data_IF_525572539746
#
_entry.id   IF_525572539746
#
_cell.length_a   1.000
_cell.length_b   1.000
_cell.length_c   1.000
_cell.angle_alpha   90.00
_cell.angle_beta   90.00
_cell.angle_gamma   90.00
#
_symmetry.space_group_name_H-M   'P 1'
#
loop_
_entity.id
_entity.type
_entity.pdbx_description
1 polymer ?
#
# COMPACT_ATOMS: atom_id res chain seq x y z
N UNK A 1 1.78 -6.60 1.26
CA UNK A 1 0.45 -5.67 1.92
C UNK A 1 0.83 -4.62 1.62
N UNK A 2 -0.95 -3.87 1.59
CA UNK A 2 -1.17 -2.85 1.16
C UNK A 2 -1.97 -1.86 1.69
N UNK A 3 -1.29 -1.15 2.67
CA UNK A 3 -2.39 -0.22 3.58
C UNK A 3 -2.84 0.55 3.14
N UNK A 4 -4.35 0.66 2.95
CA UNK A 4 -4.93 1.64 2.50
C UNK A 4 -6.23 2.25 3.56
N UNK A 5 -7.18 3.52 3.06
CA UNK A 5 -7.71 4.17 4.15
C UNK A 5 -9.12 4.01 2.17
N UNK A 6 -10.30 4.29 3.99
CA UNK A 6 -11.57 4.92 2.51
C UNK A 6 -11.49 6.05 2.04
N UNK A 7 -12.02 6.16 0.65
CA UNK A 7 -12.03 7.35 -0.30
C UNK A 7 -10.51 8.11 -0.63
N UNK A 8 -9.48 6.81 -1.21
CA UNK A 8 -8.48 6.44 -1.55
C UNK A 8 -8.18 6.26 -2.89
N UNK A 9 -8.30 7.29 -4.02
CA UNK A 9 -8.34 7.01 -5.40
C UNK A 9 -6.64 6.86 -5.46
N UNK A 10 -5.54 6.66 -5.26
CA UNK A 10 -4.50 5.92 -5.08
C UNK A 10 -4.54 4.83 -4.80
N UNK A 11 -4.85 4.44 -3.77
CA UNK A 11 -5.25 3.28 -3.37
C UNK A 11 -5.46 2.12 -4.13
N UNK A 12 -6.48 2.83 -4.71
CA UNK A 12 -7.44 1.85 -6.11
C UNK A 12 -7.00 1.58 -6.98
N UNK A 13 -6.03 2.80 -7.07
CA UNK A 13 -4.55 2.90 -8.47
C UNK A 13 -3.65 1.84 -8.22
N UNK A 14 -3.14 2.03 -6.84
CA UNK A 14 -2.20 0.86 -6.51
C UNK A 14 -2.54 -0.77 -6.41
N UNK A 15 -4.22 -1.10 -6.13
CA UNK A 15 -4.76 -2.15 -6.16
C UNK A 15 -4.66 -2.91 -7.58
N UNK A 16 -5.48 -1.76 -8.58
CA UNK A 16 -5.27 -2.02 -9.82
C UNK A 16 -3.80 -2.25 -10.03
N UNK A 17 -2.54 -1.60 -9.87
CA UNK A 17 -1.47 -2.19 -10.47
C UNK A 17 -1.11 -3.58 -10.30
N UNK A 18 -0.92 -4.02 -8.88
CA UNK A 18 -0.82 -4.95 -8.63
C UNK A 18 -1.35 -6.24 -9.08
N UNK A 19 -3.00 -5.98 -9.33
CA UNK A 19 -3.64 -6.95 -9.89
C UNK A 19 -2.87 -7.77 -11.47
N UNK A 20 -3.19 -5.88 -12.29
CA UNK A 20 -2.52 -6.33 -13.57
C UNK A 20 -1.35 -6.90 -13.76
N UNK A 21 -0.71 -6.84 -12.59
CA UNK A 21 1.10 -7.58 -12.74
C UNK A 21 0.86 -9.07 -12.14
N UNK A 22 -0.71 -9.56 -11.81
CA UNK A 22 -0.21 -10.73 -11.49
C UNK A 22 -0.11 -10.88 -10.04
N UNK A 23 0.20 -10.00 -9.21
CA UNK A 23 0.56 -9.76 -7.75
C UNK A 23 -0.53 -10.00 -6.77
N UNK A 24 0.16 -11.53 -5.85
CA UNK A 24 -1.26 -11.59 -4.86
C UNK A 24 -0.62 -10.40 -3.92
N UNK A 25 -1.75 -9.62 -3.84
CA UNK A 25 -1.23 -9.00 -2.04
C UNK A 25 -2.64 -8.86 -1.30
N UNK A 26 -2.20 -8.23 0.38
CA UNK A 26 -3.37 -8.60 1.52
C UNK A 26 -4.00 -6.66 1.31
N UNK A 27 -4.69 -6.28 1.15
CA UNK A 27 -4.94 -5.19 1.30
C UNK A 27 -5.52 -5.25 3.29
N UNK A 28 -5.06 -3.91 4.00
CA UNK A 28 -5.45 -3.44 5.19
C UNK A 28 -5.66 -2.41 5.36
N UNK A 29 -6.83 -1.93 5.56
CA UNK A 29 -7.61 -0.84 5.58
C UNK A 29 -7.46 -0.15 6.85
N UNK A 30 -6.80 0.69 7.34
CA UNK A 30 -6.34 1.49 8.60
C UNK A 30 -7.52 2.11 9.65
N UNK A 31 -8.32 2.85 8.79
CA UNK A 31 -9.65 3.29 9.20
C UNK A 31 -10.90 1.94 9.96
N UNK A 32 -10.46 0.58 9.25
CA UNK A 32 -10.91 -0.48 9.89
C UNK A 32 -10.49 -1.08 11.14
N UNK A 33 -9.19 -1.05 10.88
CA UNK A 33 -8.22 -1.52 11.96
C UNK A 33 -6.89 -0.60 12.45
N UNK A 34 -7.34 -0.50 14.15
CA UNK A 34 -6.87 0.54 14.47
C UNK A 34 -5.00 0.50 14.84
N UNK A 35 -4.85 -1.19 14.80
CA UNK A 35 -3.32 -1.64 15.13
C UNK A 35 -2.60 -1.34 13.58
N UNK A 36 -3.41 -1.34 12.79
CA UNK A 36 -2.43 -1.09 11.19
C UNK A 36 -2.15 0.39 11.35
N UNK A 37 -3.57 0.94 11.75
CA UNK A 37 -3.36 3.01 11.59
C UNK A 37 -1.67 2.89 12.63
N UNK A 38 -1.61 2.62 13.42
CA UNK A 38 -1.02 2.53 14.77
C UNK A 38 0.69 2.39 14.48
N UNK A 39 0.46 1.21 13.67
CA UNK A 39 1.62 0.51 12.92
C UNK A 39 2.01 1.76 11.66
N UNK A 40 1.32 2.29 10.93
CA UNK A 40 1.62 2.95 10.00
C UNK A 40 2.51 4.59 9.98
N UNK A 41 1.50 5.11 11.48
CA UNK A 41 2.00 6.10 12.04
C UNK A 41 3.37 6.00 12.58
N UNK A 42 3.60 4.83 13.25
CA UNK A 42 4.66 4.87 13.69
C UNK A 42 5.99 4.74 13.43
N UNK A 43 6.22 4.21 11.95
CA UNK A 43 6.92 3.88 10.70
C UNK A 43 7.02 5.16 9.85
N UNK A 44 6.13 6.12 10.33
CA UNK A 44 6.73 7.66 9.82
C UNK A 44 5.51 7.93 8.69
N UNK A 45 4.84 7.01 7.85
CA UNK A 45 3.87 6.89 7.20
C UNK A 45 2.75 8.21 7.21
N UNK A 46 2.17 8.79 6.20
CA UNK A 46 1.65 9.98 6.44
C UNK A 46 0.29 10.19 5.50
N UNK A 47 0.95 8.85 4.23
CA UNK A 47 -0.04 9.62 3.22
C UNK A 47 -0.38 7.53 2.87
N UNK A 48 -1.57 7.44 1.96
CA UNK A 48 -1.68 6.30 2.32
C UNK A 48 -1.92 5.99 0.22
N UNK A 49 -1.92 5.06 0.06
CA UNK A 49 -1.66 4.17 0.28
C UNK A 49 -0.14 3.79 0.39
N UNK A 50 0.51 2.60 1.45
CA UNK A 50 1.59 2.18 1.84
C UNK A 50 1.53 1.01 1.88
N UNK A 51 2.40 0.27 0.71
CA UNK A 51 3.14 -0.92 0.40
C UNK A 51 4.38 -1.48 0.50
N UNK A 52 4.00 -2.57 1.00
CA UNK A 52 4.94 -3.21 2.16
C UNK A 52 5.35 -4.86 1.04
N UNK A 53 6.31 -4.91 0.55
CA UNK A 53 6.60 -6.36 0.34
C UNK A 53 7.87 -7.21 0.70
N UNK A 54 7.81 -8.60 1.50
CA UNK A 54 8.12 -9.05 1.89
C UNK A 54 8.83 -8.41 3.23
N UNK A 55 8.10 -7.35 4.13
CA UNK A 55 8.29 -6.99 5.11
C UNK A 55 8.97 -5.69 4.83
N UNK A 56 9.25 -5.18 3.91
CA UNK A 56 9.72 -3.99 3.43
C UNK A 56 8.97 -3.33 3.15
N UNK A 57 9.21 -1.68 3.12
CA UNK A 57 8.44 -0.87 2.79
C UNK A 57 9.14 -0.27 1.62
N UNK A 58 7.95 -0.11 0.33
CA UNK A 58 8.28 0.61 -1.00
C UNK A 58 8.22 1.73 -1.54
N UNK A 59 6.83 2.48 -0.59
CA UNK A 59 6.26 3.68 -0.51
C UNK A 59 4.92 3.50 -0.69
N UNK A 60 4.65 4.44 -1.47
CA UNK A 60 3.40 4.90 -1.82
C UNK A 60 3.39 4.46 -3.30
N UNK A 61 2.19 5.10 -4.31
CA UNK A 61 1.83 4.69 -5.31
C UNK A 61 2.66 4.94 -6.32
N UNK A 62 3.04 6.35 -6.40
CA UNK A 62 4.64 6.50 -7.22
C UNK A 62 6.03 5.40 -7.22
N UNK A 63 6.27 5.16 -5.92
CA UNK A 63 7.18 4.11 -5.64
C UNK A 63 6.50 2.70 -6.20
N UNK A 64 5.44 2.48 -5.95
CA UNK A 64 4.92 0.77 -6.71
C UNK A 64 5.36 0.91 -8.01
N UNK A 65 5.07 1.98 -8.77
CA UNK A 65 5.06 2.35 -10.49
C UNK A 65 6.13 1.87 -10.81
N UNK A 66 7.35 2.43 -10.21
CA UNK A 66 9.11 1.86 -9.90
C UNK A 66 9.15 0.74 -10.21
N UNK A 67 8.67 0.15 -8.70
CA UNK A 67 8.81 -1.05 -8.50
C UNK A 67 8.38 -2.21 -9.35
N UNK A 68 7.41 -2.36 -10.28
CA UNK A 68 6.71 -2.86 -11.39
C UNK A 68 7.47 -2.61 -12.33
N UNK A 69 7.99 -1.57 -12.49
CA UNK A 69 8.85 -1.88 -13.64
C UNK A 69 10.17 -2.30 -13.78
N UNK A 70 10.34 -2.86 -12.48
CA UNK A 70 11.93 -3.67 -13.02
C UNK A 70 11.61 -5.14 -12.20
N UNK A 71 10.35 -5.59 -12.72
CA UNK A 71 9.68 -7.13 -12.66
C UNK A 71 9.76 -7.77 -14.54
#
# INVERSE_FOLDING_TARGET
VVYSKNMCGYCVKAKSVLKNKGLDFEEINIEEKPEAREFVINEGHRTMPQIYIDGKSIGGYNELLKYVDTL
#
